data_IF_181729289306
#
_entry.id   IF_181729289306
#
_cell.length_a   1.000
_cell.length_b   1.000
_cell.length_c   1.000
_cell.angle_alpha   90.00
_cell.angle_beta   90.00
_cell.angle_gamma   90.00
#
_symmetry.space_group_name_H-M   'P 1'
#
loop_
_entity.id
_entity.type
_entity.pdbx_description
1 polymer ?
#
# COMPACT_ATOMS: atom_id res chain seq x y z
N UNK A 1 15.58 -19.84 -24.90
CA UNK A 1 15.15 -18.42 -25.46
C UNK A 1 13.32 -18.71 -25.61
N UNK A 2 12.69 -20.13 -25.96
CA UNK A 2 11.01 -19.30 -26.25
C UNK A 2 10.40 -19.04 -24.95
N UNK A 3 10.85 -19.76 -23.85
CA UNK A 3 9.84 -19.93 -22.66
C UNK A 3 9.98 -18.43 -21.80
N UNK A 4 11.02 -17.21 -22.49
CA UNK A 4 10.91 -15.95 -21.65
C UNK A 4 10.59 -15.39 -22.72
N UNK A 5 10.02 -15.38 -24.18
CA UNK A 5 9.25 -14.63 -25.05
C UNK A 5 7.62 -14.88 -24.71
N UNK A 6 7.36 -15.79 -24.04
CA UNK A 6 5.95 -16.59 -23.75
C UNK A 6 5.12 -15.30 -22.85
N UNK A 7 6.02 -15.09 -21.84
CA UNK A 7 5.23 -15.06 -20.34
C UNK A 7 4.96 -13.60 -20.27
N UNK A 8 5.36 -12.43 -20.83
CA UNK A 8 5.63 -11.09 -20.66
C UNK A 8 5.58 -10.97 -19.54
N UNK A 9 6.47 -11.70 -18.22
CA UNK A 9 6.45 -11.33 -17.11
C UNK A 9 7.65 -10.85 -16.73
N UNK A 10 7.88 -9.48 -15.82
CA UNK A 10 8.76 -8.43 -15.68
C UNK A 10 9.75 -9.16 -14.69
N UNK A 11 11.14 -8.72 -14.20
CA UNK A 11 12.19 -9.58 -13.83
C UNK A 11 12.08 -8.94 -12.64
N UNK A 12 11.63 -9.93 -11.29
CA UNK A 12 11.45 -10.15 -10.30
C UNK A 12 11.96 -7.97 -9.28
N UNK A 13 13.31 -7.26 -9.72
CA UNK A 13 13.95 -6.30 -9.65
C UNK A 13 12.87 -5.05 -10.50
N UNK A 14 12.22 -5.74 -11.04
CA UNK A 14 10.95 -3.88 -11.70
C UNK A 14 9.79 -4.23 -10.84
N UNK A 15 9.35 -5.58 -10.41
CA UNK A 15 7.84 -6.18 -9.56
C UNK A 15 8.49 -4.97 -8.60
N UNK A 16 9.79 -5.57 -8.14
CA UNK A 16 9.80 -4.41 -6.52
C UNK A 16 10.14 -2.78 -6.64
N UNK A 17 10.70 -2.25 -8.29
CA UNK A 17 10.45 -1.11 -8.25
C UNK A 17 9.32 -0.37 -8.86
N UNK A 18 8.06 -1.28 -8.62
CA UNK A 18 7.06 -0.85 -8.59
C UNK A 18 6.31 -1.05 -7.69
N UNK A 19 6.58 -2.33 -7.14
CA UNK A 19 5.99 -1.81 -5.28
C UNK A 19 6.37 -0.74 -4.61
N UNK A 20 7.88 -0.39 -4.48
CA UNK A 20 8.41 0.63 -3.81
C UNK A 20 7.70 1.78 -4.62
N UNK A 21 7.60 2.65 -6.07
CA UNK A 21 6.44 3.57 -6.57
C UNK A 21 5.09 3.42 -6.03
N UNK A 22 4.44 2.53 -5.61
CA UNK A 22 3.04 2.10 -5.36
C UNK A 22 3.21 2.66 -3.89
N UNK A 23 4.11 2.02 -3.31
CA UNK A 23 4.40 2.62 -1.30
C UNK A 23 4.59 4.04 -1.43
N UNK A 24 5.26 4.85 -2.02
CA UNK A 24 5.81 5.75 -2.13
C UNK A 24 4.33 6.66 -2.46
N UNK A 25 3.66 6.22 -3.50
CA UNK A 25 2.31 7.00 -3.96
C UNK A 25 1.54 7.04 -2.77
N UNK A 26 1.46 5.84 -1.82
CA UNK A 26 0.02 5.39 -1.25
C UNK A 26 0.52 6.11 0.20
N UNK A 27 1.68 6.54 0.90
CA UNK A 27 1.85 6.98 1.54
C UNK A 27 2.45 8.32 1.65
N UNK A 28 3.07 8.71 0.65
CA UNK A 28 3.50 10.32 0.57
C UNK A 28 3.11 11.39 -0.08
N UNK A 29 2.14 10.79 -1.43
CA UNK A 29 1.66 11.94 -1.95
C UNK A 29 0.69 12.73 -1.10
N UNK A 30 -0.33 11.57 0.16
CA UNK A 30 -1.36 12.05 0.61
C UNK A 30 -0.77 13.33 1.58
N UNK A 31 0.16 13.13 2.38
CA UNK A 31 0.93 13.96 2.91
C UNK A 31 1.49 15.44 2.70
N UNK A 32 2.10 15.00 1.12
CA UNK A 32 2.67 15.85 0.59
C UNK A 32 1.56 17.27 0.11
N UNK A 33 0.84 16.89 -0.30
CA UNK A 33 -0.63 17.58 -0.36
C UNK A 33 -1.32 18.01 0.61
N UNK A 34 -1.16 17.18 1.86
CA UNK A 34 -1.76 17.79 3.03
C UNK A 34 -1.14 19.38 3.33
N UNK A 35 0.50 19.06 3.15
CA UNK A 35 1.30 19.67 3.34
C UNK A 35 1.26 21.53 3.17
N UNK A 36 0.91 21.47 2.06
CA UNK A 36 0.53 22.39 0.88
C UNK A 36 -0.70 23.17 1.16
N UNK A 37 -2.14 22.37 1.65
CA UNK A 37 -3.37 23.20 1.52
C UNK A 37 -3.79 23.08 2.68
N UNK A 38 -3.41 22.59 3.85
CA UNK A 38 -3.69 22.86 4.99
C UNK A 38 -3.43 24.45 5.38
N UNK A 39 -4.18 24.91 5.77
CA UNK A 39 -4.69 26.66 6.31
C UNK A 39 -3.48 27.28 7.51
N UNK A 40 -3.24 25.73 8.36
CA UNK A 40 -2.06 25.80 9.08
C UNK A 40 -0.69 25.00 8.74
N UNK A 41 0.10 25.04 9.39
CA UNK A 41 1.62 24.12 9.14
C UNK A 41 0.88 23.12 9.91
N UNK A 42 1.26 22.06 8.53
CA UNK A 42 1.05 20.78 9.67
C UNK A 42 1.75 20.00 9.86
N UNK A 43 1.72 20.09 11.22
CA UNK A 43 2.54 19.20 11.64
C UNK A 43 2.38 17.64 11.91
N UNK A 44 2.62 16.56 11.15
CA UNK A 44 3.04 15.33 11.53
C UNK A 44 3.25 14.68 12.27
N UNK A 45 3.57 15.90 13.27
CA UNK A 45 3.94 15.20 14.90
C UNK A 45 2.94 15.32 15.75
N UNK A 46 2.14 16.07 15.52
CA UNK A 46 0.45 16.28 16.53
C UNK A 46 -0.47 16.30 15.94
N UNK A 47 -0.55 16.02 14.41
CA UNK A 47 -2.29 16.02 13.30
C UNK A 47 -1.94 14.16 12.94
N UNK A 48 -2.92 13.94 12.92
CA UNK A 48 -2.95 12.84 12.43
C UNK A 48 -3.78 12.97 11.24
N UNK A 49 -3.40 12.36 10.22
CA UNK A 49 -3.59 12.20 8.83
C UNK A 49 -5.08 12.29 8.79
N UNK A 50 -6.19 11.85 9.51
CA UNK A 50 -7.58 12.24 9.79
C UNK A 50 -7.93 13.41 9.68
N UNK A 51 -7.20 14.46 10.08
CA UNK A 51 -7.43 16.27 9.91
C UNK A 51 -7.75 16.62 9.02
N UNK A 52 -6.23 16.28 7.60
CA UNK A 52 -6.54 16.63 6.41
C UNK A 52 -8.29 16.40 5.78
N UNK A 53 -9.01 15.46 6.11
CA UNK A 53 -10.49 15.40 5.92
C UNK A 53 -11.40 15.75 6.94
N UNK A 54 -11.01 16.10 7.85
CA UNK A 54 -11.97 16.84 9.00
C UNK A 54 -12.36 18.28 7.96
N UNK A 55 -14.04 18.52 8.25
CA UNK A 55 -14.44 19.67 7.61
C UNK A 55 -13.88 20.79 8.58
N UNK A 56 -14.05 20.52 10.11
CA UNK A 56 -13.40 21.46 11.07
C UNK A 56 -12.24 22.22 10.99
N UNK A 57 -11.14 21.20 11.05
CA UNK A 57 -9.45 21.78 10.64
C UNK A 57 -8.93 22.08 9.83
N UNK A 58 -9.52 21.46 7.91
CA UNK A 58 -9.16 21.46 6.72
C UNK A 58 -10.50 22.27 5.71
N UNK A 59 -11.08 23.38 6.23
CA UNK A 59 -12.64 23.89 5.46
C UNK A 59 -12.23 23.93 4.33
N UNK A 60 -11.00 24.09 3.74
CA UNK A 60 -11.06 24.51 2.19
C UNK A 60 -10.34 23.08 1.51
N UNK A 61 -9.81 22.38 2.12
CA UNK A 61 -9.03 21.20 1.55
C UNK A 61 -9.63 19.65 1.78
N UNK A 62 -10.73 19.49 2.83
CA UNK A 62 -11.20 18.31 2.98
C UNK A 62 -11.72 17.52 1.83
N UNK A 63 -12.24 17.90 0.72
CA UNK A 63 -13.01 17.50 -0.63
C UNK A 63 -11.68 16.78 -1.17
N UNK A 64 -10.37 17.07 -0.47
CA UNK A 64 -9.01 16.47 -1.56
C UNK A 64 -8.98 15.13 -1.07
N UNK A 65 -9.70 14.62 0.36
CA UNK A 65 -9.57 13.38 0.82
C UNK A 65 -10.59 12.30 -0.11
N UNK A 66 -11.52 12.93 -0.06
CA UNK A 66 -12.45 12.16 -0.98
C UNK A 66 -11.83 11.62 -2.52
N UNK A 67 -11.87 12.73 -3.29
CA UNK A 67 -11.19 12.80 -4.74
C UNK A 67 -10.11 11.75 -4.82
N UNK A 68 -8.91 11.81 -3.55
CA UNK A 68 -7.54 11.10 -3.38
C UNK A 68 -8.65 9.66 -2.93
N UNK A 69 -9.45 9.53 -1.93
CA UNK A 69 -9.81 7.76 -1.92
C UNK A 69 -10.50 7.33 -3.63
N UNK A 70 -11.21 8.18 -3.95
CA UNK A 70 -11.94 7.34 -5.07
C UNK A 70 -10.36 7.58 -6.49
N UNK A 71 -10.26 8.27 -6.82
CA UNK A 71 -8.90 8.37 -7.59
C UNK A 71 -7.68 7.30 -7.85
N UNK A 72 -7.54 7.17 -6.34
CA UNK A 72 -6.24 6.20 -5.83
C UNK A 72 -6.91 4.90 -6.10
N UNK A 73 -8.37 4.57 -5.35
CA UNK A 73 -8.96 3.41 -5.73
C UNK A 73 -9.07 2.72 -6.90
N UNK A 74 -9.90 3.61 -7.63
CA UNK A 74 -9.52 3.12 -9.35
C UNK A 74 -8.19 2.80 -10.10
N UNK A 75 -7.03 3.75 -9.54
CA UNK A 75 -5.54 3.63 -10.41
C UNK A 75 -5.26 2.07 -9.48
N UNK A 76 -5.69 2.10 -8.39
CA UNK A 76 -4.79 0.20 -7.99
C UNK A 76 -5.42 -0.64 -8.59
N UNK A 77 -6.65 -0.88 -9.42
CA UNK A 77 -7.55 -1.69 -9.81
C UNK A 77 -6.14 -2.70 -10.88
N UNK A 78 -5.98 -2.08 -11.68
CA UNK A 78 -5.03 -2.51 -13.13
C UNK A 78 -3.62 -3.05 -12.20
N UNK A 79 -2.79 -1.93 -11.25
CA UNK A 79 -1.63 -2.40 -10.85
C UNK A 79 -1.24 -3.65 -10.15
N UNK A 80 -3.06 -4.11 -8.77
CA UNK A 80 -2.83 -4.86 -8.10
C UNK A 80 -3.56 -6.23 -9.26
N UNK A 81 -3.88 -6.37 -9.89
CA UNK A 81 -3.89 -7.51 -11.03
C UNK A 81 -2.63 -7.65 -11.94
N UNK A 82 -2.15 -6.18 -12.53
CA UNK A 82 -0.87 -6.75 -12.65
C UNK A 82 0.45 -7.32 -11.70
N UNK A 83 0.18 -7.11 -10.57
CA UNK A 83 1.26 -7.82 -9.51
C UNK A 83 0.49 -8.93 -9.42
N UNK A 84 -0.54 -9.26 -9.32
CA UNK A 84 -1.28 -10.63 -8.84
C UNK A 84 -0.56 -11.38 -10.02
N UNK A 85 -0.71 -11.23 -11.14
CA UNK A 85 -0.62 -12.22 -12.39
C UNK A 85 0.83 -12.23 -12.71
N UNK A 86 1.69 -11.86 -12.12
CA UNK A 86 3.26 -11.78 -11.70
C UNK A 86 3.84 -12.79 -11.26
N UNK A 87 3.32 -12.05 -9.80
CA UNK A 87 3.27 -13.06 -8.88
C UNK A 87 2.87 -13.97 -8.27
N UNK A 88 1.85 -14.51 -8.88
CA UNK A 88 0.99 -16.38 -8.82
C UNK A 88 1.56 -16.99 -9.68
N UNK A 89 2.70 -16.59 -10.50
CA UNK A 89 3.71 -17.26 -11.50
C UNK A 89 5.03 -18.06 -10.19
N UNK A 90 5.22 -16.91 -9.12
CA UNK A 90 6.40 -17.31 -8.38
C UNK A 90 6.08 -17.86 -7.41
N UNK A 91 4.57 -17.44 -6.93
CA UNK A 91 4.79 -18.04 -5.36
C UNK A 91 2.79 -17.53 -5.11
N UNK A 92 1.76 -18.76 -5.76
CA UNK A 92 0.85 -18.52 -5.53
C UNK A 92 0.06 -18.06 -4.63
N UNK A 93 0.60 -18.61 -3.64
CA UNK A 93 0.14 -18.34 -2.13
C UNK A 93 0.25 -16.54 -1.27
N UNK A 94 0.98 -16.44 -2.03
CA UNK A 94 1.41 -15.26 -1.60
C UNK A 94 1.24 -14.07 -2.35
N UNK A 95 0.50 -14.77 -3.76
CA UNK A 95 0.05 -13.63 -4.53
C UNK A 95 -1.65 -13.42 -3.78
N UNK A 96 -2.06 -14.43 -3.64
CA UNK A 96 -3.31 -14.39 -3.23
C UNK A 96 -3.33 -14.29 -1.76
N UNK A 97 -2.09 -14.15 -1.02
CA UNK A 97 -2.69 -13.13 0.32
C UNK A 97 -2.54 -11.63 0.08
N UNK A 98 -1.65 -11.40 -0.41
CA UNK A 98 -0.94 -9.84 -0.54
C UNK A 98 -2.05 -9.11 -1.36
N UNK A 99 -2.57 -9.78 -2.22
CA UNK A 99 -3.63 -9.38 -3.45
C UNK A 99 -5.09 -9.11 -1.88
N UNK A 100 -5.25 -9.96 -1.25
CA UNK A 100 -6.47 -9.79 -0.11
C UNK A 100 -6.08 -8.60 0.64
N UNK A 101 -5.06 -8.61 0.95
CA UNK A 101 -4.68 -7.43 1.75
C UNK A 101 -4.81 -6.23 1.18
N UNK A 102 -4.16 -6.06 0.19
CA UNK A 102 -4.27 -4.56 -0.46
C UNK A 102 -5.63 -4.48 -0.74
N UNK A 103 -6.81 -5.15 -1.03
CA UNK A 103 -8.05 -4.67 -1.04
C UNK A 103 -8.52 -4.10 0.04
N UNK A 104 -8.75 -5.24 1.11
CA UNK A 104 -8.65 -4.55 2.21
C UNK A 104 -8.16 -2.97 2.67
N UNK A 105 -6.74 -3.06 2.68
CA UNK A 105 -6.09 -1.58 2.55
C UNK A 105 -7.18 -0.56 1.65
N UNK A 106 -7.48 -0.50 0.48
CA UNK A 106 -8.38 0.11 -0.53
C UNK A 106 -9.22 0.47 -0.17
N UNK A 107 -10.38 -0.80 0.52
CA UNK A 107 -11.69 -1.01 0.80
C UNK A 107 -11.20 0.20 2.19
N UNK A 108 -10.72 0.02 3.07
CA UNK A 108 -10.28 0.78 3.71
C UNK A 108 -10.31 2.09 4.09
N UNK A 109 -9.69 2.79 3.15
CA UNK A 109 -8.75 3.87 2.68
C UNK A 109 -10.40 4.72 1.91
N UNK A 110 -11.20 3.72 0.98
CA UNK A 110 -12.04 4.33 0.65
C UNK A 110 -13.25 4.93 1.48
N UNK A 111 -13.65 4.00 2.48
CA UNK A 111 -14.54 4.44 3.32
C UNK A 111 -13.78 4.87 3.94
N UNK A 112 -12.65 5.35 4.59
CA UNK A 112 -11.99 6.26 5.49
C UNK A 112 -12.43 7.87 4.87
N UNK A 113 -12.27 7.83 3.53
CA UNK A 113 -11.86 9.60 2.73
C UNK A 113 -13.75 9.36 2.32
N UNK A 114 -14.76 8.02 2.34
CA UNK A 114 -16.05 8.46 2.19
C UNK A 114 -17.04 9.26 3.65
N UNK A 115 -16.03 9.12 4.64
CA UNK A 115 -16.44 9.21 5.83
C UNK A 115 -16.29 10.51 6.43
N UNK A 116 -15.72 11.16 5.68
CA UNK A 116 -14.85 12.39 5.84
C UNK A 116 -16.43 13.52 6.37
N UNK A 117 -15.91 14.38 7.03
CA UNK A 117 -17.24 15.25 7.79
C UNK A 117 -18.52 14.57 8.28
N UNK A 118 -18.83 13.09 7.90
CA UNK A 118 -19.79 12.61 8.98
C UNK A 118 -19.67 12.58 10.37
N UNK A 119 -20.56 13.01 10.66
CA UNK A 119 -21.21 13.33 12.14
C UNK A 119 -22.09 11.63 12.72
N UNK A 120 -22.11 10.90 12.07
CA UNK A 120 -22.98 9.41 12.17
C UNK A 120 -22.06 8.79 13.03
N UNK A 121 -20.36 9.17 12.13
CA UNK A 121 -19.37 8.43 12.41
C UNK A 121 -18.83 8.73 13.35
N UNK A 122 -18.50 8.44 14.78
CA UNK A 122 -17.20 9.15 15.00
C UNK A 122 -16.09 9.17 15.14
N UNK A 123 -15.22 10.11 15.07
CA UNK A 123 -13.68 10.30 15.39
C UNK A 123 -12.74 9.48 15.29
N UNK A 124 -12.93 8.25 16.29
CA UNK A 124 -12.37 6.80 16.57
C UNK A 124 -12.87 5.78 15.35
N UNK A 125 -14.04 5.77 15.00
CA UNK A 125 -14.45 4.89 13.12
C UNK A 125 -13.49 5.50 12.07
N UNK A 126 -13.18 6.63 11.96
CA UNK A 126 -12.04 7.21 11.05
C UNK A 126 -11.17 6.84 10.76
N UNK A 127 -10.06 6.71 12.54
CA UNK A 127 -9.27 6.19 13.08
C UNK A 127 -9.00 5.02 12.85
N UNK A 128 -10.19 4.37 13.29
CA UNK A 128 -9.63 2.32 13.11
C UNK A 128 -9.89 2.18 11.20
N UNK A 129 -10.81 2.87 10.34
CA UNK A 129 -10.60 2.37 9.09
C UNK A 129 -9.05 2.85 8.63
N UNK A 130 -8.88 4.23 8.57
CA UNK A 130 -7.17 4.65 8.46
C UNK A 130 -6.40 3.41 9.14
N UNK A 131 -6.33 2.88 10.34
CA UNK A 131 -5.37 1.86 10.62
C UNK A 131 -5.88 0.59 9.76
N UNK A 132 -7.35 0.12 9.75
CA UNK A 132 -7.23 -1.15 8.96
C UNK A 132 -6.81 -0.74 7.55
N UNK A 133 -6.71 0.18 7.19
CA UNK A 133 -6.10 0.65 5.58
C UNK A 133 -4.86 0.49 5.47
N UNK A 134 -4.08 0.89 6.47
CA UNK A 134 -2.73 1.16 6.47
C UNK A 134 -1.73 -0.45 6.83
N UNK A 135 -2.62 -1.29 7.70
CA UNK A 135 -2.20 -2.54 8.17
C UNK A 135 -2.15 -3.17 7.00
N UNK A 136 -3.50 -3.51 5.93
CA UNK A 136 -3.39 -4.14 5.15
C UNK A 136 -2.80 -3.49 4.10
N UNK A 137 -2.31 -2.23 3.81
CA UNK A 137 -1.27 -2.16 2.95
C UNK A 137 0.35 -2.67 3.62
N UNK A 138 0.36 -2.59 4.37
CA UNK A 138 1.62 -3.29 5.14
C UNK A 138 1.75 -4.78 4.59
N UNK A 139 0.84 -5.53 5.12
CA UNK A 139 0.39 -7.19 4.91
C UNK A 139 0.62 -7.23 3.53
N UNK A 140 0.01 -6.45 2.44
CA UNK A 140 0.02 -6.59 1.05
C UNK A 140 1.66 -6.44 0.87
N UNK A 141 2.29 -5.61 1.09
CA UNK A 141 3.78 -5.22 0.84
C UNK A 141 4.62 -6.58 1.63
N UNK A 142 4.45 -6.98 2.37
CA UNK A 142 5.01 -7.97 3.43
C UNK A 142 4.57 -9.44 2.45
N UNK A 143 3.89 -9.78 2.03
CA UNK A 143 3.43 -10.97 1.28
C UNK A 143 3.89 -11.18 -0.06
N UNK A 144 3.76 -9.64 -0.85
CA UNK A 144 3.95 -9.48 -2.30
C UNK A 144 5.81 -9.62 -2.43
N UNK A 145 6.21 -8.91 -1.28
CA UNK A 145 7.95 -8.87 -1.33
C UNK A 145 8.06 -9.83 -0.56
N UNK A 146 8.00 -10.73 0.00
CA UNK A 146 8.58 -12.10 0.82
C UNK A 146 9.12 -12.65 -0.71
N UNK A 147 8.39 -13.37 -1.77
CA UNK A 147 8.53 -14.15 -2.89
C UNK A 147 9.73 -13.70 -3.38
N UNK A 148 9.98 -12.52 -3.58
CA UNK A 148 10.62 -11.17 -4.46
C UNK A 148 12.37 -11.05 -3.65
N UNK A 149 12.18 -10.93 -2.48
CA UNK A 149 13.39 -10.94 -1.48
C UNK A 149 13.99 -12.21 -0.68
N UNK A 150 13.24 -13.41 -0.71
CA UNK A 150 13.80 -14.80 0.14
C UNK A 150 15.07 -15.32 -0.88
N UNK A 151 15.07 -15.08 -2.08
CA UNK A 151 16.62 -15.38 -2.95
C UNK A 151 17.69 -14.33 -2.55
N UNK A 152 17.51 -13.23 -1.87
CA UNK A 152 18.36 -12.29 -1.75
C UNK A 152 18.83 -12.49 -0.52
N UNK A 153 18.16 -13.41 0.60
CA UNK A 153 18.60 -13.47 2.07
C UNK A 153 19.84 -14.41 2.55
N UNK A 154 20.65 -13.85 3.05
CA UNK A 154 21.52 -15.30 3.17
C UNK A 154 21.04 -16.27 3.61
N UNK A 155 21.47 -17.75 2.89
CA UNK A 155 20.72 -18.42 3.44
C UNK A 155 21.52 -19.00 4.84
N UNK A 156 20.83 -18.77 5.71
CA UNK A 156 21.09 -19.21 7.53
C UNK A 156 21.29 -21.20 7.55
N UNK A 157 21.55 -21.59 6.59
CA UNK A 157 22.01 -22.71 6.28
C UNK A 157 23.47 -22.83 6.92
N UNK A 158 23.58 -22.82 8.56
CA UNK A 158 25.39 -23.06 8.64
C UNK A 158 25.65 -24.28 7.82
N UNK A 159 27.07 -23.64 7.68
CA UNK A 159 27.97 -24.11 6.50
C UNK A 159 28.34 -25.36 7.81
N UNK A 160 27.92 -26.63 8.09
CA UNK A 160 28.54 -28.03 8.47
C UNK A 160 29.17 -28.37 7.21
N UNK A 161 30.60 -27.52 6.92
CA UNK A 161 31.46 -28.22 6.57
C UNK A 161 31.94 -29.58 6.86
N UNK A 162 31.46 -30.58 5.90
CA UNK A 162 31.85 -31.94 6.03
C UNK A 162 33.62 -31.34 5.71
N UNK A 163 34.45 -31.69 6.24
CA UNK A 163 35.67 -31.72 5.96
C UNK A 163 36.08 -33.30 5.98
N UNK A 164 35.61 -33.88 5.11
CA UNK A 164 36.52 -35.39 4.91
C UNK A 164 37.92 -35.45 4.59
N UNK A 165 38.66 -35.05 5.24
CA UNK A 165 39.89 -35.77 5.12
C UNK A 165 40.95 -35.97 6.25
#
# INVERSE_FOLDING_TARGET
MFKACISGLLPKNNILRCLFQLLFVMLGVTKLIAGIIFPTAYDWRYMVISAIGDPGDNQDGFWLMLINGVVLCAMHFPVVDFIYRHLKVICRCMAILGTIFVLVGIIGLTLTSALVGSTILGARTHENLTLVAFRGFLLALFFWGFPLLKDRLPRLDGGASSTAS
#
